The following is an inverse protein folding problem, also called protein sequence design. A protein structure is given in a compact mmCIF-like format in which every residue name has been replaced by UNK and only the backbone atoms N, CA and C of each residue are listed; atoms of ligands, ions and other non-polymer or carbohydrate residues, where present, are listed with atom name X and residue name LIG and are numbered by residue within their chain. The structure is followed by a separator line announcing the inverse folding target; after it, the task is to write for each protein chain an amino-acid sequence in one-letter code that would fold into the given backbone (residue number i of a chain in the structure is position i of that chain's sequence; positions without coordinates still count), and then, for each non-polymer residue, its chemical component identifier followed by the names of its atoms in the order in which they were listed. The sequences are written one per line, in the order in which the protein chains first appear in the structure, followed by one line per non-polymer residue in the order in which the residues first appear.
data_IF_652785527727
#
_entry.id   IF_652785527727
#
_cell.length_a   1.000
_cell.length_b   1.000
_cell.length_c   1.000
_cell.angle_alpha   90.00
_cell.angle_beta   90.00
_cell.angle_gamma   90.00
#
_symmetry.space_group_name_H-M   'P 1'
#
loop_
_entity.id
_entity.type
_entity.pdbx_description
1 polymer ?
#
# COMPACT_ATOMS: atom_id res chain seq x y z
N UNK A 1 -10.91 -0.44 -0.81
CA UNK A 1 -9.66 -0.37 -0.77
C UNK A 1 -8.55 0.68 0.41
N UNK A 2 -7.38 -0.15 1.34
CA UNK A 2 -6.66 0.98 2.05
C UNK A 2 -5.41 1.11 1.67
N UNK A 3 -5.04 2.31 1.71
CA UNK A 3 -3.51 2.78 1.25
C UNK A 3 -2.73 3.17 2.70
N UNK A 4 -1.47 2.46 2.88
CA UNK A 4 -0.22 3.30 3.51
C UNK A 4 1.25 2.89 3.18
N UNK A 5 2.09 4.07 3.65
CA UNK A 5 3.11 4.03 3.37
C UNK A 5 3.72 3.15 4.59
N UNK A 6 4.76 2.20 4.26
CA UNK A 6 5.77 1.44 5.21
C UNK A 6 7.10 2.41 5.26
N UNK A 7 7.77 2.92 6.21
CA UNK A 7 9.55 2.76 6.19
C UNK A 7 10.18 1.74 5.73
N UNK A 8 10.57 2.17 4.35
CA UNK A 8 11.90 1.10 3.64
C UNK A 8 13.12 1.77 3.32
N UNK A 9 13.64 2.49 5.01
CA UNK A 9 14.74 3.22 4.44
C UNK A 9 14.40 4.67 3.76
N UNK A 10 13.59 4.97 2.69
CA UNK A 10 13.76 5.83 1.84
C UNK A 10 12.91 7.28 2.39
N UNK A 11 13.27 8.30 2.02
CA UNK A 11 12.70 9.50 2.20
C UNK A 11 10.85 8.98 2.45
N UNK A 12 9.89 8.92 1.06
CA UNK A 12 8.78 8.59 1.11
C UNK A 12 7.85 7.24 0.67
N UNK A 13 9.33 6.11 1.58
CA UNK A 13 8.81 5.13 2.02
C UNK A 13 8.41 4.02 1.08
N UNK A 14 7.57 3.23 1.12
CA UNK A 14 6.98 1.99 0.23
C UNK A 14 5.48 2.15 0.39
N UNK A 15 5.30 2.42 -0.85
CA UNK A 15 3.49 2.23 -0.89
C UNK A 15 2.94 0.49 -0.67
N UNK A 16 1.65 0.46 -0.24
CA UNK A 16 1.14 -0.66 0.63
C UNK A 16 0.11 -0.73 0.11
N UNK A 17 -1.09 -1.90 0.29
CA UNK A 17 -2.56 -2.00 -0.07
C UNK A 17 -2.59 -2.63 1.47
N UNK A 18 -3.57 -2.20 1.82
CA UNK A 18 -3.74 -2.82 3.45
C UNK A 18 -5.26 -3.35 3.07
N UNK A 19 -5.93 -4.87 3.80
CA UNK A 19 -6.79 -5.14 3.68
C UNK A 19 -8.13 -4.24 4.86
N UNK A 20 -9.21 -4.36 4.20
CA UNK A 20 -10.34 -4.13 5.41
C UNK A 20 -10.59 -4.18 6.53
N UNK A 21 -10.36 -5.32 7.02
CA UNK A 21 -9.93 -5.50 8.38
C UNK A 21 -8.46 -4.98 9.24
N UNK A 22 -7.59 -4.27 8.03
CA UNK A 22 -6.14 -3.60 8.74
C UNK A 22 -5.51 -4.72 9.31
N UNK A 23 -5.67 -5.61 9.04
CA UNK A 23 -4.93 -7.35 9.51
C UNK A 23 -3.46 -7.29 8.32
N UNK A 24 -3.76 -7.36 7.19
CA UNK A 24 -2.84 -7.54 6.17
C UNK A 24 -2.89 -6.61 5.44
N UNK A 25 -1.37 -6.56 4.54
CA UNK A 25 -1.07 -5.97 3.39
C UNK A 25 -0.28 -6.53 2.75
N UNK A 26 -0.05 -6.05 1.47
CA UNK A 26 0.89 -6.51 0.25
C UNK A 26 1.60 -5.30 0.06
N UNK A 27 2.83 -5.12 -1.12
CA UNK A 27 3.50 -4.35 -1.28
C UNK A 27 2.66 -3.71 -2.77
N UNK A 28 2.50 -2.17 -2.66
CA UNK A 28 2.16 -2.26 -4.03
C UNK A 28 2.88 -2.37 -5.28
N UNK A 29 2.44 -2.35 -6.73
CA UNK A 29 3.71 -2.34 -7.80
C UNK A 29 3.56 -1.00 -7.90
N UNK A 30 3.93 0.27 -7.27
CA UNK A 30 4.08 1.66 -7.50
C UNK A 30 4.66 2.14 -6.10
N UNK A 31 6.13 2.60 -6.48
CA UNK A 31 7.10 2.96 -5.41
C UNK A 31 6.60 3.25 -4.03
N UNK A 32 5.43 4.66 -4.62
CA UNK A 32 5.05 6.00 -3.67
C UNK A 32 3.97 6.24 -3.62
N UNK A 33 3.30 6.82 -2.42
CA UNK A 33 1.89 7.27 -2.32
C UNK A 33 1.73 8.61 -3.67
N UNK A 34 2.67 8.84 -3.56
CA UNK A 34 3.03 10.27 -4.40
C UNK A 34 2.76 9.72 -6.25
N UNK A 35 3.56 8.64 -6.05
CA UNK A 35 3.26 8.55 -7.65
C UNK A 35 2.11 8.30 -7.84
N UNK A 36 1.66 6.93 -7.01
CA UNK A 36 0.03 6.55 -6.92
C UNK A 36 -1.07 7.76 -6.84
N UNK A 37 -1.02 8.98 -6.85
CA UNK A 37 -1.72 10.17 -6.97
C UNK A 37 -1.69 10.74 -8.08
N UNK A 38 -0.28 10.75 -8.07
CA UNK A 38 0.15 11.59 -9.68
C UNK A 38 -0.08 11.14 -11.04
N UNK A 39 -0.20 9.94 -10.82
CA UNK A 39 -0.63 8.80 -12.08
C UNK A 39 -2.17 8.05 -11.26
N UNK A 40 -2.65 8.67 -11.35
CA UNK A 40 -4.01 7.61 -10.40
C UNK A 40 -4.90 7.02 -11.24
N UNK A 41 -4.90 7.54 -13.18
CA UNK A 41 -6.21 6.83 -13.71
C UNK A 41 -5.21 5.34 -13.86
N UNK A 42 -3.69 5.14 -14.16
CA UNK A 42 -3.55 3.66 -14.97
C UNK A 42 -3.05 3.36 -13.45
N UNK A 43 -2.73 4.00 -11.51
CA UNK A 43 -1.95 2.95 -10.75
C UNK A 43 -3.54 2.75 -10.18
N UNK A 44 -4.71 3.01 -9.86
CA UNK A 44 -5.69 2.70 -9.14
C UNK A 44 -6.48 1.03 -10.10
N UNK A 45 -6.56 0.93 -10.90
CA UNK A 45 -6.77 -0.63 -11.75
C UNK A 45 -5.89 -1.72 -10.90
N UNK A 46 -4.45 -1.09 -11.19
CA UNK A 46 -3.54 -1.96 -10.20
C UNK A 46 -3.90 -2.01 -8.49
N UNK A 47 -3.57 -1.53 -8.06
CA UNK A 47 -4.18 -1.54 -6.51
C UNK A 47 -5.39 -2.22 -6.15
N UNK A 48 -6.35 -1.90 -7.11
CA UNK A 48 -7.61 -2.47 -6.69
C UNK A 48 -7.69 -3.80 -6.92
N UNK A 49 -6.59 -4.36 -7.90
CA UNK A 49 -6.26 -5.78 -8.22
C UNK A 49 -6.06 -6.73 -7.10
N UNK A 50 -4.84 -6.06 -6.45
CA UNK A 50 -4.25 -6.20 -5.82
C UNK A 50 -4.92 -6.48 -4.13
N UNK A 51 -5.68 -5.48 -3.76
CA UNK A 51 -6.53 -5.09 -3.00
C UNK A 51 -7.74 -6.89 -2.75
N UNK A 52 -8.11 -6.51 -4.27
CA UNK A 52 -9.02 -8.19 -4.79
C UNK A 52 -8.33 -8.95 -3.85
N UNK A 53 -6.97 -9.54 -4.44
CA UNK A 53 -6.10 -10.63 -4.20
C UNK A 53 -5.65 -10.77 -2.89
N UNK A 54 -5.82 -9.66 -2.06
CA UNK A 54 -5.44 -9.56 -0.53
C UNK A 54 -6.87 -10.05 0.15
N UNK A 55 -7.94 -9.48 -0.32
CA UNK A 55 -9.11 -9.70 0.69
C UNK A 55 -9.82 -11.35 0.61
N UNK A 56 -9.11 -11.75 -0.94
CA UNK A 56 -9.38 -13.51 -1.11
C UNK A 56 -8.27 -14.27 -0.43
N UNK A 57 -7.26 -13.57 0.23
CA UNK A 57 -5.79 -14.59 0.49
C UNK A 57 -5.08 -15.01 -0.54
N UNK A 58 -4.93 -14.51 -1.83
CA UNK A 58 -4.41 -15.19 -2.61
C UNK A 58 -3.14 -14.16 -3.34
N UNK A 59 -3.05 -13.17 -2.47
CA UNK A 59 -2.26 -12.15 -3.09
C UNK A 59 -0.65 -12.65 -2.39
N UNK A 60 0.46 -12.61 -3.23
CA UNK A 60 1.62 -13.27 -3.19
C UNK A 60 2.34 -11.96 -2.03
N UNK A 61 2.88 -12.47 -1.51
CA UNK A 61 3.80 -11.83 -0.41
C UNK A 61 3.04 -10.70 0.49
N UNK A 62 1.66 -11.30 0.86
CA UNK A 62 0.99 -10.78 1.65
C UNK A 62 1.61 -11.28 3.24
N UNK A 63 1.37 -9.89 4.33
CA UNK A 63 2.07 -10.04 5.50
C UNK A 63 1.02 -9.33 6.96
N UNK A 64 1.66 -9.80 7.59
CA UNK A 64 1.02 -9.33 8.92
C UNK A 64 0.81 -7.68 9.14
N UNK A 65 -0.32 -6.64 8.81
CA UNK A 65 -0.14 -5.27 8.75
C UNK A 65 -0.32 -5.09 9.90
N UNK A 66 0.65 -3.96 10.62
CA UNK A 66 1.23 -3.03 12.05
C UNK A 66 1.07 -1.87 11.37
N UNK A 67 0.18 -1.12 11.84
CA UNK A 67 -0.35 0.00 12.02
C UNK A 67 0.76 1.12 12.40
N UNK A 68 1.12 0.40 13.41
CA UNK A 68 2.10 1.32 14.78
C UNK A 68 3.38 1.78 13.54
N UNK A 69 3.72 0.36 12.32
CA UNK A 69 4.89 0.44 11.42
C UNK A 69 4.41 1.80 10.40
N UNK A 70 3.29 2.52 10.18
CA UNK A 70 2.93 3.22 8.79
C UNK A 70 3.17 4.55 9.06
N UNK A 71 3.98 4.81 8.72
CA UNK A 71 3.91 6.06 7.80
C UNK A 71 3.20 7.39 8.10
N UNK A 72 3.73 8.74 8.36
CA UNK A 72 2.64 9.54 8.29
C UNK A 72 2.31 9.19 6.90
N UNK A 73 0.87 9.67 5.56
CA UNK A 73 0.46 9.33 4.74
C UNK A 73 0.95 10.37 3.79
N UNK A 74 1.52 11.74 4.29
CA UNK A 74 2.39 12.27 3.33
C UNK A 74 3.49 12.92 4.86
N UNK A 75 4.08 12.75 4.45
CA UNK A 75 5.59 13.50 5.16
C UNK A 75 5.74 14.89 4.77
N UNK A 76 5.25 15.58 5.32
CA UNK A 76 5.47 16.71 5.05
C UNK A 76 6.97 17.04 4.55
N UNK A 77 6.95 17.55 3.85
CA UNK A 77 8.49 18.32 3.74
C UNK A 77 8.08 19.96 3.49
#
# INVERSE_FOLDING_TARGET
MKLATLNNGTRDGQLVVVSRDLQRAALAPIATLREAIETWPTSEPQLQLLFQALEAGTAAGAFDFDPALAMAPLPRA
#
